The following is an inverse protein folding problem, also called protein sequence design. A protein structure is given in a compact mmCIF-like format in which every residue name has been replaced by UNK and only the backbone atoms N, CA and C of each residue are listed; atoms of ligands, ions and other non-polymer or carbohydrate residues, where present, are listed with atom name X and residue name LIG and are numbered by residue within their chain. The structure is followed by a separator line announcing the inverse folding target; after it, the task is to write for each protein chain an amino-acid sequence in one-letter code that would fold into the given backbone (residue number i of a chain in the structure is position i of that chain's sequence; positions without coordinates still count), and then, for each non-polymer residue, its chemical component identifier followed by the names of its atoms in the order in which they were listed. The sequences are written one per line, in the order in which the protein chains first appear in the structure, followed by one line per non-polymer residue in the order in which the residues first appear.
data_IF_449268137636
#
_entry.id   IF_449268137636
#
_cell.length_a   1.000
_cell.length_b   1.000
_cell.length_c   1.000
_cell.angle_alpha   90.00
_cell.angle_beta   90.00
_cell.angle_gamma   90.00
#
_symmetry.space_group_name_H-M   'P 1'
#
loop_
_entity.id
_entity.type
_entity.pdbx_description
1 polymer ?
#
# COMPACT_ATOMS: atom_id res chain seq x y z
N UNK A 1 -21.39 -9.09 10.28
CA UNK A 1 -20.37 -9.87 9.92
C UNK A 1 -19.33 -8.63 8.94
N UNK A 2 -18.19 -8.45 9.76
CA UNK A 2 -17.58 -6.94 8.41
C UNK A 2 -16.67 -8.14 7.65
N UNK A 3 -17.15 -7.63 6.59
CA UNK A 3 -16.09 -8.16 5.40
C UNK A 3 -14.52 -8.49 5.26
N UNK A 4 -13.86 -9.54 5.31
CA UNK A 4 -12.17 -9.63 5.41
C UNK A 4 -12.14 -8.84 4.19
N UNK A 5 -11.41 -7.96 4.57
CA UNK A 5 -10.08 -7.10 3.48
C UNK A 5 -9.11 -8.13 3.32
N UNK A 6 -8.91 -8.92 1.84
CA UNK A 6 -8.20 -9.49 1.46
C UNK A 6 -7.20 -7.96 0.71
N UNK A 7 -5.44 -8.58 1.45
CA UNK A 7 -4.66 -7.75 0.79
C UNK A 7 -3.98 -8.28 0.52
N UNK A 8 -3.23 -8.35 -0.70
CA UNK A 8 -2.09 -8.99 -1.56
C UNK A 8 -0.75 -8.39 -1.61
N UNK A 9 0.46 -8.80 -0.81
CA UNK A 9 1.65 -8.62 -1.29
C UNK A 9 2.20 -8.94 -2.85
N UNK A 10 2.79 -7.90 -3.82
CA UNK A 10 3.24 -8.16 -4.71
C UNK A 10 4.53 -7.95 -5.23
N UNK A 11 5.84 -8.32 -4.93
CA UNK A 11 7.22 -8.13 -5.69
C UNK A 11 6.66 -7.43 -6.76
N UNK A 12 7.55 -5.85 -6.92
CA UNK A 12 7.69 -4.98 -7.80
C UNK A 12 9.04 -5.12 -7.95
N UNK A 13 9.11 -5.34 -9.15
CA UNK A 13 10.68 -5.16 -9.60
C UNK A 13 11.37 -4.06 -9.80
N UNK A 14 12.23 -3.84 -9.42
CA UNK A 14 12.95 -2.38 -9.97
C UNK A 14 13.53 -2.79 -10.85
N UNK A 15 14.29 -1.36 -11.40
CA UNK A 15 15.17 -2.08 -12.85
C UNK A 15 16.81 -1.82 -11.95
N UNK A 16 17.09 -1.90 -11.39
CA UNK A 16 17.87 -2.01 -10.25
C UNK A 16 18.36 -2.97 -9.52
N UNK A 17 17.29 -4.13 -9.08
CA UNK A 17 17.45 -4.90 -8.60
C UNK A 17 18.36 -5.80 -8.77
N UNK A 18 18.74 -6.38 -8.41
CA UNK A 18 20.15 -7.68 -8.58
C UNK A 18 19.57 -9.15 -8.41
N UNK A 19 19.38 -9.51 -9.95
CA UNK A 19 19.54 -10.98 -9.53
C UNK A 19 20.24 -12.05 -8.75
N UNK A 20 19.09 -12.77 -7.78
CA UNK A 20 19.42 -13.41 -6.37
C UNK A 20 19.72 -12.56 -4.89
N UNK A 21 19.14 -11.26 -5.25
CA UNK A 21 18.69 -10.58 -3.53
C UNK A 21 17.54 -10.32 -3.35
N UNK A 22 17.43 -10.40 -1.92
CA UNK A 22 15.78 -10.36 -1.74
C UNK A 22 15.09 -8.86 -1.81
N UNK A 23 13.66 -9.18 -2.68
CA UNK A 23 13.11 -8.47 -3.02
C UNK A 23 12.87 -6.74 -1.87
N UNK A 24 13.11 -5.89 -1.59
CA UNK A 24 13.20 -4.45 -1.44
C UNK A 24 11.87 -4.04 -1.73
N UNK A 25 11.21 -4.40 -2.74
CA UNK A 25 10.07 -2.83 -2.92
C UNK A 25 8.51 -3.93 -3.54
N UNK A 26 7.69 -3.70 -2.99
CA UNK A 26 6.62 -4.36 -2.83
C UNK A 26 5.13 -3.63 -3.16
N UNK A 27 4.12 -4.13 -3.91
CA UNK A 27 2.67 -3.01 -3.88
C UNK A 27 1.88 -4.00 -3.29
N UNK A 28 1.18 -3.47 -2.28
CA UNK A 28 -0.15 -3.77 -1.56
C UNK A 28 -1.30 -3.55 -2.41
N UNK A 29 -2.28 -5.21 -2.62
CA UNK A 29 -3.19 -4.76 -4.21
C UNK A 29 -4.29 -5.45 -3.28
N UNK A 30 -5.90 -4.49 -2.91
CA UNK A 30 -7.17 -5.20 -2.97
C UNK A 30 -7.75 -5.00 -3.89
N UNK A 31 -8.53 -6.11 -3.91
CA UNK A 31 -9.41 -5.83 -5.34
C UNK A 31 -9.05 -5.54 -6.33
N UNK A 32 -7.78 -6.27 -6.77
CA UNK A 32 -6.96 -5.95 -8.35
C UNK A 32 -6.51 -4.24 -8.05
N UNK A 33 -6.66 -3.29 -7.15
CA UNK A 33 -5.97 -2.05 -7.59
C UNK A 33 -5.09 -2.36 -6.29
N UNK A 34 -3.63 -1.59 -6.77
CA UNK A 34 -2.82 -0.66 -5.75
C UNK A 34 -3.16 -0.12 -4.75
N UNK A 35 -3.64 -0.39 -3.61
CA UNK A 35 -3.48 0.60 -2.57
C UNK A 35 -2.22 1.20 -1.34
N UNK A 36 -1.34 0.44 -1.77
CA UNK A 36 0.09 1.00 -0.94
C UNK A 36 1.30 0.36 -1.45
N UNK A 37 1.86 0.41 -0.50
CA UNK A 37 3.52 0.22 -0.85
C UNK A 37 4.39 -0.34 0.40
N UNK A 38 5.05 -1.47 0.48
CA UNK A 38 6.14 -1.41 1.97
C UNK A 38 7.59 -1.29 0.39
N UNK A 39 8.81 -0.96 1.02
CA UNK A 39 9.80 -0.85 0.47
C UNK A 39 10.77 -0.65 1.66
N UNK A 40 11.86 -1.35 1.40
CA UNK A 40 13.35 -1.30 2.90
C UNK A 40 14.09 0.28 1.71
N UNK A 41 14.39 0.68 3.06
CA UNK A 41 14.96 2.27 3.16
C UNK A 41 16.56 1.75 3.17
N UNK A 42 17.21 1.47 2.43
CA UNK A 42 18.90 1.45 2.13
C UNK A 42 19.61 2.49 2.72
N UNK A 43 19.69 3.81 2.69
CA UNK A 43 20.07 5.20 2.80
C UNK A 43 20.45 5.37 4.34
N UNK A 44 19.35 4.74 4.69
CA UNK A 44 19.84 4.88 6.63
C UNK A 44 20.70 4.14 6.97
N UNK A 45 22.02 3.61 7.30
CA UNK A 45 22.69 3.50 7.87
C UNK A 45 22.31 3.26 9.37
N UNK A 46 21.86 2.18 10.19
CA UNK A 46 21.78 2.17 11.56
C UNK A 46 20.38 2.76 11.84
N UNK A 47 19.34 2.36 11.03
CA UNK A 47 17.71 2.95 11.39
C UNK A 47 17.39 1.39 11.73
N UNK A 48 17.04 1.47 13.17
CA UNK A 48 16.32 0.46 14.26
C UNK A 48 14.79 -0.21 12.85
N UNK A 49 14.01 0.29 12.46
CA UNK A 49 12.96 0.42 11.26
C UNK A 49 13.04 0.71 9.69
N UNK A 50 13.70 -0.02 9.07
CA UNK A 50 14.07 0.26 8.14
C UNK A 50 13.21 -0.13 6.87
N UNK A 51 12.21 -0.45 7.34
CA UNK A 51 11.36 -1.39 6.55
C UNK A 51 9.76 0.45 6.03
N UNK A 52 10.00 0.95 5.33
CA UNK A 52 8.59 1.93 5.43
C UNK A 52 7.45 1.51 4.39
N UNK A 53 5.92 1.73 4.86
CA UNK A 53 5.10 1.27 4.13
C UNK A 53 4.15 2.99 3.87
N UNK A 54 3.19 2.64 2.86
CA UNK A 54 2.56 4.03 2.59
C UNK A 54 1.12 3.74 2.15
N UNK A 55 -0.17 4.40 2.63
CA UNK A 55 -1.24 3.85 1.58
C UNK A 55 -1.00 4.83 0.24
N UNK A 56 -1.22 4.78 -0.64
CA UNK A 56 -0.91 5.24 -1.70
C UNK A 56 -2.37 6.18 -2.53
N UNK A 57 -3.43 6.34 -1.95
CA UNK A 57 -4.59 6.75 -2.31
C UNK A 57 -5.19 8.06 -1.93
N UNK A 58 -4.86 8.61 -3.83
CA UNK A 58 -5.63 9.96 -3.74
C UNK A 58 -6.89 9.95 -3.80
N UNK A 59 -7.76 10.26 -2.79
CA UNK A 59 -8.90 10.85 -2.53
C UNK A 59 -9.56 12.54 -2.24
N UNK A 60 -9.46 13.13 -3.38
CA UNK A 60 -10.15 14.46 -3.14
C UNK A 60 -12.05 14.34 -3.20
N UNK A 61 -12.32 15.39 -2.41
CA UNK A 61 -11.68 15.70 -0.93
C UNK A 61 -12.05 15.24 0.08
N UNK A 62 -11.63 14.03 0.91
CA UNK A 62 -11.52 13.32 1.87
C UNK A 62 -11.03 13.90 3.15
N UNK A 63 -11.43 13.64 4.04
CA UNK A 63 -10.82 14.53 5.50
C UNK A 63 -9.27 13.35 5.62
N UNK A 64 -9.37 12.30 4.81
CA UNK A 64 -8.16 11.37 5.12
C UNK A 64 -6.72 11.52 4.50
N UNK A 65 -5.95 11.87 5.62
CA UNK A 65 -4.76 12.51 5.32
C UNK A 65 -3.94 11.20 4.72
N UNK A 66 -2.58 10.94 4.39
CA UNK A 66 -2.52 9.88 3.50
C UNK A 66 -1.67 9.24 4.91
N UNK A 67 -1.54 7.94 5.38
CA UNK A 67 -0.93 6.80 6.52
C UNK A 67 0.51 6.56 6.10
N UNK A 68 1.10 6.73 6.77
CA UNK A 68 2.66 6.14 5.95
C UNK A 68 3.21 5.99 7.75
N UNK A 69 4.09 5.00 7.86
CA UNK A 69 5.15 4.52 8.64
C UNK A 69 6.51 3.88 8.52
N UNK A 70 6.69 3.45 9.61
CA UNK A 70 8.35 2.32 9.52
C UNK A 70 8.24 1.35 10.44
N UNK A 71 8.77 0.49 10.08
CA UNK A 71 8.81 -0.71 10.78
C UNK A 71 10.23 -1.46 11.14
N UNK A 72 10.82 -2.26 12.07
CA UNK A 72 12.04 -2.86 12.10
C UNK A 72 11.74 -4.12 11.02
N UNK A 73 10.80 -4.74 10.36
CA UNK A 73 10.28 -5.92 9.39
C UNK A 73 9.52 -5.70 8.49
N UNK A 74 9.56 -6.44 7.07
CA UNK A 74 8.71 -6.43 6.18
C UNK A 74 7.30 -6.98 6.73
N UNK A 75 7.37 -7.95 7.59
CA UNK A 75 6.03 -8.42 8.03
C UNK A 75 5.24 -7.84 9.09
N UNK A 76 6.01 -6.98 10.01
CA UNK A 76 5.82 -5.62 10.88
C UNK A 76 4.71 -4.52 10.17
N UNK A 77 6.05 -4.26 9.08
CA UNK A 77 5.55 -2.93 8.02
C UNK A 77 4.07 -3.44 7.18
N UNK A 78 4.25 -4.88 7.27
CA UNK A 78 2.32 -5.33 6.09
C UNK A 78 1.38 -5.70 7.75
N UNK A 79 1.66 -5.52 8.55
CA UNK A 79 1.06 -5.68 9.95
C UNK A 79 0.56 -4.20 10.38
N UNK A 80 1.39 -3.44 10.27
CA UNK A 80 1.13 -2.10 10.67
C UNK A 80 -0.13 -1.14 9.69
N UNK A 81 0.50 -1.48 8.18
CA UNK A 81 -0.42 -0.87 6.85
C UNK A 81 -1.84 -1.74 6.87
N UNK A 82 -2.18 -2.99 7.45
CA UNK A 82 -2.93 -3.59 7.40
C UNK A 82 -4.37 -3.44 8.20
N UNK A 83 -3.61 -2.55 9.80
CA UNK A 83 -4.43 -2.07 10.53
C UNK A 83 -4.87 -0.54 9.91
N UNK A 84 -3.95 0.44 9.76
CA UNK A 84 -4.26 1.43 9.16
C UNK A 84 -5.10 1.20 7.77
N UNK A 85 -5.14 0.37 7.33
CA UNK A 85 -5.79 0.43 6.01
C UNK A 85 -7.36 0.09 6.07
N UNK A 86 -7.36 -0.72 7.15
CA UNK A 86 -8.98 -1.14 7.92
C UNK A 86 -9.63 -0.07 8.39
N UNK A 87 -9.28 0.72 9.13
CA UNK A 87 -9.38 2.22 9.75
C UNK A 87 -9.73 3.51 8.29
N UNK A 88 -9.07 3.65 7.90
CA UNK A 88 -9.04 3.66 6.53
C UNK A 88 -10.13 3.39 5.37
N UNK A 89 -10.24 2.56 5.30
CA UNK A 89 -11.50 1.82 4.02
C UNK A 89 -12.39 2.02 5.31
N UNK A 90 -13.16 1.70 6.10
CA UNK A 90 -14.41 2.09 7.56
C UNK A 90 -14.11 3.54 7.13
N UNK A 91 -13.75 3.99 7.47
CA UNK A 91 -13.69 5.64 7.49
C UNK A 91 -14.11 6.29 5.96
N UNK A 92 -13.75 5.51 5.01
CA UNK A 92 -14.38 5.95 3.31
C UNK A 92 -16.19 5.27 3.16
N UNK A 93 -15.90 4.65 3.95
CA UNK A 93 -17.09 3.45 3.62
C UNK A 93 -17.33 2.79 2.15
N UNK A 94 -18.38 2.15 2.38
CA UNK A 94 -18.34 1.40 0.60
C UNK A 94 -18.81 2.33 -0.43
N UNK A 95 -19.38 3.57 0.04
CA UNK A 95 -19.61 4.42 -1.28
C UNK A 95 -18.66 4.95 -1.89
N UNK A 96 -17.63 5.59 -0.80
CA UNK A 96 -15.67 6.12 -1.25
C UNK A 96 -15.35 4.86 -2.04
N UNK A 97 -15.39 3.75 -1.73
CA UNK A 97 -14.21 2.36 -2.20
C UNK A 97 -14.88 2.39 -3.74
N UNK A 98 -16.25 2.15 -3.97
CA UNK A 98 -16.98 1.85 -4.74
C UNK A 98 -16.68 3.20 -6.15
N UNK A 99 -16.59 4.66 -5.93
CA UNK A 99 -16.34 5.64 -6.24
C UNK A 99 -14.45 5.52 -6.53
N UNK A 100 -13.77 5.35 -5.88
CA UNK A 100 -12.30 4.69 -5.94
C UNK A 100 -11.83 3.79 -7.13
N UNK A 101 -12.68 2.96 -6.78
CA UNK A 101 -12.35 1.72 -7.85
C UNK A 101 -12.73 1.98 -9.30
N UNK A 102 -14.06 2.75 -9.50
CA UNK A 102 -14.32 3.27 -10.50
C UNK A 102 -13.27 4.25 -10.82
N UNK A 103 -13.05 5.20 -10.17
CA UNK A 103 -12.02 6.51 -10.65
C UNK A 103 -10.62 5.54 -11.45
N UNK A 104 -9.95 4.71 -10.77
CA UNK A 104 -8.96 3.28 -11.23
C UNK A 104 -9.18 3.15 -12.42
N UNK A 105 -10.60 2.41 -12.88
CA UNK A 105 -11.18 1.79 -13.57
C UNK A 105 -10.77 2.66 -15.14
N UNK A 106 -11.34 4.07 -14.84
CA UNK A 106 -11.53 5.26 -15.50
C UNK A 106 -9.97 5.42 -15.81
N UNK A 107 -8.83 5.26 -15.29
CA UNK A 107 -7.47 5.98 -15.19
C UNK A 107 -7.04 4.74 -15.79
N UNK A 108 -7.18 3.34 -15.96
CA UNK A 108 -6.58 2.81 -16.52
C UNK A 108 -7.14 2.10 -17.72
N UNK A 109 -8.51 2.52 -18.14
CA UNK A 109 -8.74 2.43 -19.69
C UNK A 109 -8.43 3.30 -20.40
N UNK A 110 -7.93 4.60 -19.81
CA UNK A 110 -7.57 5.86 -20.73
C UNK A 110 -6.26 6.11 -20.95
N UNK A 111 -5.14 4.68 -20.63
CA UNK A 111 -4.14 4.71 -20.79
C UNK A 111 -3.24 4.83 -19.56
N UNK A 112 -2.58 3.49 -19.59
CA UNK A 112 -1.35 3.20 -18.76
C UNK A 112 -0.16 2.95 -19.59
#
# INVERSE_FOLDING_TARGET
MAERIELLLRVRHHPYDREGEEPTHFSIICEETTVGTIYLRTNLAGDDVPWFWAINMNLTPSRIVPMSGREATREAAMRAFRRSFEVFRNEMGAEGWAQHIEHIRWLRARGG
#
